data_IF_328864042363
#
_entry.id   IF_328864042363
#
_cell.length_a   1.000
_cell.length_b   1.000
_cell.length_c   1.000
_cell.angle_alpha   90.00
_cell.angle_beta   90.00
_cell.angle_gamma   90.00
#
_symmetry.space_group_name_H-M   'P 1'
#
loop_
_entity.id
_entity.type
_entity.pdbx_description
1 polymer ?
#
# COMPACT_ATOMS: atom_id res chain seq x y z
N UNK A 1 -5.25 -47.07 10.31
CA UNK A 1 -3.77 -46.08 10.19
C UNK A 1 -3.11 -46.55 8.82
N UNK A 2 -3.69 -46.02 8.03
CA UNK A 2 -2.89 -45.65 6.90
C UNK A 2 -1.28 -45.28 7.01
N UNK A 3 -0.50 -46.19 6.69
CA UNK A 3 0.86 -45.83 6.21
C UNK A 3 1.31 -44.77 5.17
N UNK A 4 1.47 -43.71 5.58
CA UNK A 4 1.70 -42.19 4.62
C UNK A 4 2.77 -42.42 3.84
N UNK A 5 2.88 -42.50 2.44
CA UNK A 5 4.12 -42.81 1.61
C UNK A 5 5.57 -42.16 2.06
N UNK A 6 6.29 -42.72 2.02
CA UNK A 6 7.41 -42.22 2.84
C UNK A 6 8.23 -41.51 1.28
N UNK A 7 7.81 -40.77 0.49
CA UNK A 7 9.05 -40.48 -0.79
C UNK A 7 8.37 -38.53 -0.75
N UNK A 8 8.83 -38.14 0.20
CA UNK A 8 9.37 -36.75 0.31
C UNK A 8 10.28 -36.13 0.86
N UNK A 9 11.34 -36.59 1.33
CA UNK A 9 12.18 -36.33 1.79
C UNK A 9 13.22 -35.61 0.84
N UNK A 10 13.55 -34.08 0.63
CA UNK A 10 14.88 -33.85 -0.15
C UNK A 10 15.67 -34.64 -0.31
N UNK A 11 16.28 -34.92 -1.56
CA UNK A 11 17.62 -35.62 -1.32
C UNK A 11 18.46 -33.89 -0.88
N UNK A 12 19.24 -34.36 0.49
CA UNK A 12 19.60 -33.35 1.10
C UNK A 12 21.14 -34.14 1.69
N UNK A 13 21.73 -33.48 0.62
CA UNK A 13 23.83 -33.30 1.22
C UNK A 13 24.00 -32.80 1.71
N UNK A 14 25.07 -33.48 2.70
CA UNK A 14 25.57 -32.53 3.79
C UNK A 14 27.01 -32.65 3.90
N UNK A 15 27.96 -31.76 3.81
CA UNK A 15 29.41 -31.88 4.01
C UNK A 15 30.01 -30.45 4.47
N UNK A 16 31.50 -31.03 5.28
CA UNK A 16 32.00 -29.70 6.05
C UNK A 16 32.71 -29.15 5.04
N UNK A 17 32.97 -27.68 5.30
CA UNK A 17 33.97 -26.68 4.41
C UNK A 17 34.62 -25.89 5.64
N UNK A 18 35.52 -26.29 6.44
CA UNK A 18 36.36 -25.56 7.54
C UNK A 18 35.34 -25.77 8.74
N UNK A 19 34.53 -24.97 9.62
CA UNK A 19 34.00 -24.77 10.40
C UNK A 19 32.56 -24.84 10.40
N UNK A 20 32.37 -24.82 8.81
CA UNK A 20 30.64 -24.02 8.39
C UNK A 20 30.47 -26.11 7.88
N UNK A 21 28.89 -26.02 7.91
CA UNK A 21 28.03 -27.06 7.73
C UNK A 21 27.41 -26.50 6.54
N UNK A 22 27.64 -26.85 5.44
CA UNK A 22 26.72 -26.98 4.15
C UNK A 22 25.80 -28.27 4.14
N UNK A 23 24.39 -27.46 4.34
CA UNK A 23 23.37 -28.81 3.44
C UNK A 23 22.88 -27.90 2.44
N UNK A 24 22.63 -28.95 1.57
CA UNK A 24 22.17 -28.77 -0.15
C UNK A 24 21.33 -29.37 -0.77
N UNK A 25 19.54 -29.25 0.21
CA UNK A 25 18.50 -29.64 -0.70
C UNK A 25 18.70 -29.51 -1.87
N UNK A 26 17.88 -30.11 -2.68
CA UNK A 26 17.59 -30.61 -4.12
C UNK A 26 16.38 -30.52 -4.67
N UNK A 27 15.59 -30.00 -6.04
CA UNK A 27 14.69 -29.98 -6.58
C UNK A 27 13.43 -29.52 -5.86
N UNK A 28 12.11 -30.05 -4.95
CA UNK A 28 11.54 -28.86 -4.86
C UNK A 28 11.14 -29.08 -2.97
N UNK A 29 11.44 -27.79 -2.35
CA UNK A 29 11.08 -28.27 -0.76
C UNK A 29 9.86 -26.95 -0.22
N UNK A 30 8.83 -27.59 0.09
CA UNK A 30 7.84 -27.82 0.21
C UNK A 30 7.18 -27.99 1.57
N UNK A 31 5.63 -28.19 2.07
CA UNK A 31 5.75 -28.33 3.28
C UNK A 31 6.02 -29.64 3.69
N UNK A 32 5.85 -30.64 3.39
CA UNK A 32 6.16 -32.10 3.42
C UNK A 32 7.59 -32.18 3.95
N UNK A 33 8.47 -31.60 2.74
CA UNK A 33 9.87 -31.54 2.56
C UNK A 33 10.32 -30.68 3.91
N UNK A 34 9.83 -29.58 4.19
CA UNK A 34 11.01 -28.73 4.84
C UNK A 34 10.58 -29.25 6.44
N UNK A 35 9.38 -30.14 6.44
CA UNK A 35 9.74 -31.09 7.87
C UNK A 35 11.34 -32.11 8.60
N UNK A 36 11.24 -32.48 7.11
CA UNK A 36 13.24 -33.07 7.04
C UNK A 36 13.59 -32.36 7.51
N UNK A 37 13.96 -30.88 6.46
CA UNK A 37 15.18 -29.60 6.75
C UNK A 37 15.22 -28.95 8.22
N UNK A 38 13.51 -29.01 8.39
CA UNK A 38 13.97 -28.29 9.84
C UNK A 38 14.65 -29.34 10.97
N UNK A 39 13.65 -30.45 11.03
CA UNK A 39 14.80 -31.70 11.89
C UNK A 39 16.55 -31.82 11.43
N UNK A 40 17.02 -31.40 10.13
CA UNK A 40 18.20 -31.68 10.06
C UNK A 40 18.93 -30.30 10.34
N UNK A 41 18.54 -29.25 10.16
CA UNK A 41 19.10 -27.63 11.42
C UNK A 41 18.90 -27.83 12.68
N UNK A 42 17.73 -28.25 12.81
CA UNK A 42 17.71 -28.49 15.06
C UNK A 42 18.92 -29.54 14.88
N UNK A 43 19.20 -30.52 14.74
CA UNK A 43 20.02 -31.27 15.21
C UNK A 43 21.35 -31.30 14.69
N UNK A 44 21.57 -30.33 13.87
CA UNK A 44 22.91 -29.87 14.02
C UNK A 44 23.15 -28.46 15.08
N UNK A 45 22.01 -27.77 15.19
CA UNK A 45 22.41 -26.44 16.19
C UNK A 45 22.39 -26.97 17.68
N UNK A 46 21.80 -28.24 17.84
CA UNK A 46 21.74 -29.16 19.35
C UNK A 46 23.15 -29.67 19.15
N UNK A 47 23.87 -30.05 18.44
CA UNK A 47 24.59 -30.49 18.15
C UNK A 47 26.29 -29.28 18.49
N UNK A 48 25.41 -28.16 18.32
CA UNK A 48 26.22 -27.03 19.22
C UNK A 48 27.31 -26.50 17.84
N UNK A 49 27.06 -26.85 16.77
CA UNK A 49 27.17 -26.42 15.22
C UNK A 49 26.49 -24.89 15.20
N UNK A 50 27.66 -23.63 15.21
CA UNK A 50 26.84 -22.48 14.85
C UNK A 50 27.29 -21.63 13.55
N UNK A 51 28.00 -22.71 12.82
CA UNK A 51 27.75 -21.75 10.97
C UNK A 51 27.17 -22.70 10.46
N UNK A 52 26.04 -22.69 9.87
CA UNK A 52 25.45 -23.12 9.03
C UNK A 52 25.20 -22.73 7.38
N UNK A 53 25.08 -23.13 6.28
CA UNK A 53 25.42 -22.86 5.16
C UNK A 53 23.42 -24.09 4.34
N UNK A 54 22.52 -23.39 3.57
CA UNK A 54 22.12 -23.88 2.96
C UNK A 54 22.23 -23.44 1.56
N UNK A 55 22.72 -24.28 1.21
CA UNK A 55 22.78 -23.83 -0.66
C UNK A 55 21.53 -23.99 -1.04
N UNK A 56 21.26 -23.45 -1.87
CA UNK A 56 19.62 -23.04 -2.24
C UNK A 56 19.68 -23.07 -3.81
N UNK A 57 21.06 -23.41 -4.72
CA UNK A 57 21.20 -23.25 -5.52
C UNK A 57 21.03 -24.71 -6.47
N UNK A 58 19.92 -25.93 -6.34
CA UNK A 58 19.66 -26.95 -6.65
C UNK A 58 18.05 -27.15 -6.11
N UNK A 59 17.65 -25.37 -5.90
CA UNK A 59 16.64 -25.64 -5.61
C UNK A 59 15.45 -25.31 -6.81
N UNK A 60 14.47 -25.36 -7.13
CA UNK A 60 13.49 -25.09 -7.90
C UNK A 60 12.30 -24.16 -8.04
N UNK A 61 12.09 -24.88 -6.59
CA UNK A 61 10.98 -24.41 -5.64
C UNK A 61 10.82 -24.13 -4.26
N UNK A 62 10.67 -23.78 -3.59
CA UNK A 62 10.94 -23.16 -2.00
C UNK A 62 9.27 -22.40 -2.15
N UNK A 63 8.71 -23.25 -0.75
CA UNK A 63 7.21 -22.63 -0.42
C UNK A 63 7.08 -21.66 1.22
N UNK A 64 6.33 -21.08 1.50
CA UNK A 64 6.42 -20.33 2.77
C UNK A 64 6.84 -21.03 3.35
N UNK A 65 6.35 -22.42 4.04
CA UNK A 65 6.87 -23.46 4.95
C UNK A 65 8.32 -23.35 5.00
N UNK A 66 8.60 -23.84 4.33
CA UNK A 66 10.63 -24.20 4.07
C UNK A 66 11.31 -22.54 4.50
N UNK A 67 10.91 -21.20 3.25
CA UNK A 67 11.13 -20.29 4.16
C UNK A 67 11.36 -19.84 5.24
N UNK A 68 10.00 -20.10 6.51
CA UNK A 68 9.67 -20.00 7.34
C UNK A 68 10.99 -20.87 8.62
N UNK A 69 10.76 -22.19 7.97
CA UNK A 69 11.94 -23.12 8.67
C UNK A 69 13.17 -22.61 8.43
N UNK A 70 13.77 -22.00 7.11
CA UNK A 70 15.08 -21.40 7.31
C UNK A 70 15.26 -20.01 8.26
N UNK A 71 14.18 -18.97 8.47
CA UNK A 71 14.36 -18.16 8.83
C UNK A 71 14.02 -18.07 10.55
N UNK A 72 13.31 -19.42 11.03
CA UNK A 72 13.08 -19.93 12.47
C UNK A 72 14.85 -20.51 12.40
N UNK A 73 15.35 -21.10 11.61
CA UNK A 73 16.95 -21.65 12.01
C UNK A 73 17.73 -20.91 11.85
N UNK A 74 17.77 -19.62 11.31
CA UNK A 74 18.66 -18.22 11.27
C UNK A 74 18.67 -17.83 12.67
N UNK A 75 16.98 -17.46 12.93
CA UNK A 75 16.93 -16.52 14.67
C UNK A 75 17.81 -17.63 15.62
N UNK A 76 17.56 -18.95 15.59
CA UNK A 76 18.07 -19.73 16.60
C UNK A 76 19.56 -19.62 16.68
N UNK A 77 20.36 -19.66 15.47
CA UNK A 77 21.62 -19.99 15.60
C UNK A 77 22.04 -18.60 15.82
N UNK A 78 21.63 -17.26 15.59
CA UNK A 78 21.75 -15.92 16.25
C UNK A 78 22.02 -15.73 17.79
N UNK A 79 20.80 -16.67 18.50
CA UNK A 79 20.69 -16.60 20.00
C UNK A 79 21.75 -17.50 20.36
N UNK A 80 22.38 -18.26 19.67
CA UNK A 80 22.82 -19.12 20.49
C UNK A 80 24.85 -18.79 19.76
N UNK A 81 25.11 -17.11 19.46
CA UNK A 81 25.94 -16.72 18.87
C UNK A 81 26.87 -17.13 17.74
N UNK A 82 26.10 -17.52 16.69
CA UNK A 82 26.25 -18.13 15.12
C UNK A 82 25.49 -17.44 14.25
N UNK A 83 25.74 -17.65 12.95
CA UNK A 83 24.92 -17.61 11.91
C UNK A 83 24.69 -18.82 11.16
N UNK A 84 23.32 -18.72 10.58
CA UNK A 84 22.49 -19.34 8.81
C UNK A 84 22.49 -18.25 7.90
N UNK A 85 23.15 -19.25 6.91
CA UNK A 85 22.98 -18.71 5.66
C UNK A 85 22.18 -19.67 4.45
N UNK A 86 21.57 -18.83 3.43
CA UNK A 86 20.83 -19.56 2.64
C UNK A 86 21.80 -19.25 1.37
N UNK A 87 22.34 -19.14 0.83
CA UNK A 87 23.24 -18.44 -0.55
C UNK A 87 22.67 -19.45 -1.57
N UNK A 88 22.89 -18.53 -2.99
CA UNK A 88 22.70 -19.56 -4.58
C UNK A 88 21.03 -19.72 -4.67
N UNK A 89 20.35 -18.47 -3.77
CA UNK A 89 19.00 -18.45 -4.52
C UNK A 89 18.71 -17.95 -6.24
N UNK A 90 17.84 -18.56 -6.60
CA UNK A 90 17.57 -18.46 -8.25
C UNK A 90 16.08 -18.70 -8.20
N UNK A 91 15.52 -17.80 -9.66
CA UNK A 91 14.54 -17.89 -9.99
C UNK A 91 13.27 -18.30 -9.25
N UNK A 92 12.27 -18.65 -9.03
CA UNK A 92 11.26 -19.06 -8.16
C UNK A 92 11.67 -19.23 -6.75
N UNK A 93 12.73 -19.72 -6.60
CA UNK A 93 12.87 -19.77 -4.86
C UNK A 93 13.91 -17.93 -4.58
N UNK A 94 14.18 -17.36 -5.13
CA UNK A 94 14.62 -16.37 -4.97
C UNK A 94 13.22 -15.16 -5.03
N UNK A 95 12.90 -15.58 -5.83
CA UNK A 95 11.28 -14.80 -5.95
C UNK A 95 10.46 -14.92 -4.52
N UNK A 96 10.36 -16.31 -4.14
CA UNK A 96 9.74 -16.48 -3.04
C UNK A 96 10.25 -15.92 -2.30
N UNK A 97 11.71 -15.92 -1.62
CA UNK A 97 12.70 -15.08 -0.35
C UNK A 97 11.90 -13.55 -0.20
N UNK A 98 12.30 -13.19 -1.66
CA UNK A 98 12.29 -11.70 -1.84
C UNK A 98 10.39 -10.70 -1.09
N UNK A 99 9.55 -11.69 -2.38
CA UNK A 99 8.20 -12.01 -1.75
C UNK A 99 7.51 -11.49 -0.09
N UNK A 100 8.82 -12.63 0.59
CA UNK A 100 8.13 -12.64 1.98
C UNK A 100 9.45 -11.30 3.05
N UNK A 101 10.47 -10.59 1.94
CA UNK A 101 11.57 -9.90 2.69
C UNK A 101 12.60 -11.16 3.11
N UNK A 102 12.88 -12.28 3.11
CA UNK A 102 13.73 -12.88 3.72
C UNK A 102 14.96 -12.64 2.67
N UNK A 103 14.91 -12.93 1.77
CA UNK A 103 16.05 -12.61 0.85
C UNK A 103 17.38 -11.93 1.05
N UNK A 104 17.38 -10.69 1.65
CA UNK A 104 18.38 -10.27 1.85
C UNK A 104 19.23 -10.81 3.82
N UNK A 105 18.02 -11.07 4.48
CA UNK A 105 18.43 -11.96 5.81
C UNK A 105 18.96 -12.97 5.91
N UNK A 106 18.87 -14.12 5.33
CA UNK A 106 19.11 -14.99 4.79
C UNK A 106 20.44 -15.15 3.66
N UNK A 107 20.76 -14.12 3.42
CA UNK A 107 21.96 -13.45 2.08
C UNK A 107 21.94 -14.74 1.01
N UNK A 108 20.57 -14.48 0.48
CA UNK A 108 20.32 -15.28 -0.87
C UNK A 108 20.72 -15.00 -1.94
N UNK A 109 21.14 -13.92 -2.29
CA UNK A 109 22.35 -13.23 -3.61
C UNK A 109 23.83 -13.91 -2.97
N UNK A 110 24.08 -14.11 -2.10
CA UNK A 110 25.51 -15.12 -2.13
C UNK A 110 25.54 -15.87 -2.93
N UNK A 111 26.75 -15.80 -3.58
CA UNK A 111 27.12 -17.11 -4.50
C UNK A 111 27.53 -18.59 -4.00
N UNK A 112 26.76 -19.54 -3.99
CA UNK A 112 26.94 -20.82 -3.79
C UNK A 112 28.39 -21.34 -3.02
N UNK A 113 28.80 -22.17 -2.12
CA UNK A 113 29.79 -22.43 -1.04
C UNK A 113 30.62 -23.24 -2.47
N UNK A 114 32.38 -22.48 -2.74
CA UNK A 114 32.93 -23.39 -3.25
C UNK A 114 33.53 -24.83 -2.43
N UNK A 115 33.75 -25.84 -3.20
CA UNK A 115 33.58 -26.74 -2.96
C UNK A 115 32.83 -28.36 -2.65
N UNK A 116 31.41 -28.42 -3.78
CA UNK A 116 30.72 -29.18 -3.85
C UNK A 116 31.51 -30.82 -4.54
N UNK A 117 31.14 -31.65 -3.77
CA UNK A 117 31.28 -33.00 -4.46
C UNK A 117 31.13 -32.85 -5.77
N UNK A 118 31.61 -33.13 -7.30
CA UNK A 118 31.12 -32.98 -8.18
C UNK A 118 30.10 -34.80 -8.54
N UNK A 119 28.98 -34.01 -8.31
CA UNK A 119 27.89 -35.39 -8.43
C UNK A 119 27.89 -35.63 -9.83
N UNK A 120 28.20 -37.28 -10.17
CA UNK A 120 28.24 -37.97 -11.17
C UNK A 120 27.19 -38.12 -11.92
N UNK A 121 25.83 -37.21 -11.64
CA UNK A 121 24.52 -37.37 -12.46
C UNK A 121 24.73 -35.80 -13.31
N UNK A 122 25.44 -36.14 -14.84
CA UNK A 122 25.05 -35.08 -15.57
C UNK A 122 23.60 -34.84 -15.53
N UNK A 123 23.37 -33.32 -15.61
CA UNK A 123 22.18 -33.03 -15.80
C UNK A 123 21.32 -33.81 -16.68
N UNK A 124 20.07 -34.50 -16.26
CA UNK A 124 19.49 -35.27 -17.28
C UNK A 124 18.55 -33.86 -18.59
N UNK A 125 18.80 -34.18 -19.77
CA UNK A 125 18.33 -33.02 -20.73
C UNK A 125 18.69 -31.48 -20.51
N UNK A 126 19.02 -31.04 -21.58
CA UNK A 126 19.37 -29.31 -21.87
C UNK A 126 17.68 -28.97 -21.24
N UNK A 127 17.27 -28.06 -20.29
CA UNK A 127 16.02 -27.29 -20.17
C UNK A 127 15.25 -26.89 -21.37
N UNK A 128 14.39 -26.90 -21.74
CA UNK A 128 13.59 -26.08 -22.74
C UNK A 128 14.07 -24.70 -21.70
N UNK A 129 14.31 -23.36 -22.95
CA UNK A 129 14.75 -22.24 -22.38
C UNK A 129 13.82 -21.56 -21.78
N UNK A 130 14.35 -21.11 -20.62
CA UNK A 130 13.21 -20.40 -19.37
C UNK A 130 12.58 -19.54 -20.17
N UNK A 131 11.37 -19.07 -20.40
CA UNK A 131 10.57 -18.07 -20.56
C UNK A 131 11.02 -16.61 -20.88
N UNK A 132 11.91 -16.43 -20.10
CA UNK A 132 13.10 -15.15 -20.02
C UNK A 132 14.12 -15.44 -20.71
N UNK A 133 14.73 -16.76 -21.17
CA UNK A 133 15.90 -16.72 -22.25
C UNK A 133 15.25 -16.28 -23.60
N UNK A 134 14.10 -17.07 -23.98
CA UNK A 134 13.30 -16.31 -25.10
C UNK A 134 13.21 -14.44 -25.28
N UNK A 135 12.53 -13.85 -24.16
CA UNK A 135 12.33 -12.69 -23.86
C UNK A 135 14.23 -11.98 -23.77
N UNK A 136 15.03 -12.12 -22.98
CA UNK A 136 16.56 -11.81 -23.22
C UNK A 136 17.07 -11.69 -24.27
N UNK A 137 16.75 -12.93 -25.68
CA UNK A 137 17.24 -12.83 -26.83
C UNK A 137 16.11 -11.73 -27.75
N UNK A 138 14.93 -11.48 -27.57
CA UNK A 138 13.96 -10.96 -28.34
C UNK A 138 14.81 -9.37 -27.76
N UNK A 139 15.15 -8.61 -26.68
CA UNK A 139 15.65 -7.67 -26.13
C UNK A 139 17.26 -7.57 -26.86
N UNK A 140 18.26 -8.66 -27.14
CA UNK A 140 19.19 -8.36 -27.66
C UNK A 140 19.53 -8.43 -28.83
N UNK A 141 18.42 -8.61 -29.84
CA UNK A 141 18.29 -8.40 -31.29
C UNK A 141 17.40 -6.90 -31.28
N UNK A 142 16.68 -6.76 -30.16
CA UNK A 142 16.13 -5.45 -30.57
C UNK A 142 17.27 -4.27 -30.48
N UNK A 143 18.12 -4.72 -29.76
CA UNK A 143 18.86 -3.69 -28.72
C UNK A 143 19.87 -3.36 -30.00
N UNK A 144 20.49 -4.50 -30.26
CA UNK A 144 21.31 -4.30 -32.05
C UNK A 144 20.90 -3.28 -33.22
N UNK A 145 19.72 -3.09 -33.04
CA UNK A 145 19.10 -2.46 -34.27
C UNK A 145 19.00 -0.79 -34.37
N UNK A 146 18.96 -0.37 -35.03
CA UNK A 146 19.29 0.98 -34.90
C UNK A 146 17.28 2.01 -34.57
N UNK A 147 17.40 2.80 -33.13
CA UNK A 147 15.66 3.80 -33.13
C UNK A 147 14.64 3.60 -34.03
N UNK A 148 15.29 3.85 -35.27
CA UNK A 148 14.39 3.73 -35.96
C UNK A 148 13.85 2.70 -36.70
N UNK A 149 14.72 1.47 -37.01
CA UNK A 149 14.07 0.23 -37.38
C UNK A 149 12.78 -0.26 -37.11
N UNK A 150 11.34 -0.63 -37.82
CA UNK A 150 10.18 -0.90 -37.54
C UNK A 150 10.54 -2.52 -36.71
N UNK A 151 11.47 -2.80 -37.16
CA UNK A 151 11.83 -4.66 -36.20
C UNK A 151 12.24 -4.13 -35.11
N UNK A 152 12.99 -3.23 -34.45
CA UNK A 152 13.13 -3.17 -33.44
C UNK A 152 11.88 -2.88 -32.45
N UNK A 153 10.83 -1.98 -32.83
CA UNK A 153 9.16 -2.13 -32.32
C UNK A 153 8.79 -3.27 -32.20
N UNK A 154 8.93 -4.63 -33.46
CA UNK A 154 7.92 -5.77 -33.27
C UNK A 154 8.89 -6.77 -32.37
N UNK A 155 10.57 -6.75 -31.94
CA UNK A 155 10.46 -7.28 -31.19
C UNK A 155 10.36 -7.18 -29.72
N UNK A 156 10.20 -5.47 -29.71
CA UNK A 156 9.75 -5.38 -28.30
C UNK A 156 8.10 -5.73 -28.21
N UNK A 157 7.61 -5.91 -28.94
CA UNK A 157 6.24 -5.66 -28.45
C UNK A 157 6.28 -7.14 -28.64
N UNK A 158 6.58 -8.08 -29.26
CA UNK A 158 6.85 -9.50 -28.90
C UNK A 158 7.19 -9.72 -27.45
N UNK A 159 8.31 -8.96 -26.49
CA UNK A 159 8.70 -9.04 -25.48
C UNK A 159 7.70 -8.71 -24.66
N UNK A 160 7.26 -7.58 -25.07
CA UNK A 160 5.91 -7.44 -23.81
C UNK A 160 4.75 -8.32 -23.70
N UNK A 161 4.66 -8.73 -25.05
CA UNK A 161 3.05 -10.05 -24.93
C UNK A 161 3.95 -11.51 -24.37
N UNK A 162 4.77 -11.46 -24.73
CA UNK A 162 5.81 -12.59 -23.37
C UNK A 162 5.68 -12.52 -22.00
N UNK A 163 5.92 -11.28 -21.49
CA UNK A 163 6.19 -11.00 -19.97
C UNK A 163 4.80 -10.06 -19.86
N UNK A 164 3.75 -9.85 -20.22
CA UNK A 164 2.49 -9.49 -19.30
C UNK A 164 1.94 -10.96 -18.40
N UNK A 165 1.92 -11.60 -19.03
CA UNK A 165 1.66 -12.80 -17.90
C UNK A 165 2.23 -12.58 -16.57
N UNK A 166 3.22 -12.16 -16.08
CA UNK A 166 4.30 -11.71 -15.24
C UNK A 166 3.70 -10.15 -14.51
N UNK A 167 3.39 -8.84 -15.30
CA UNK A 167 3.17 -7.89 -15.00
C UNK A 167 1.47 -8.30 -14.25
N UNK A 168 0.76 -9.09 -15.10
CA UNK A 168 -0.43 -9.55 -14.12
C UNK A 168 -0.72 -10.20 -13.07
N UNK A 169 0.09 -10.99 -12.84
CA UNK A 169 0.31 -12.11 -11.62
C UNK A 169 0.59 -10.84 -10.65
N UNK A 170 1.58 -9.92 -10.98
CA UNK A 170 2.21 -9.09 -10.35
C UNK A 170 1.17 -8.20 -9.30
N UNK A 171 0.44 -7.38 -10.80
CA UNK A 171 -1.03 -6.60 -10.52
C UNK A 171 -1.93 -7.53 -9.01
N UNK A 172 -2.09 -9.04 -9.28
CA UNK A 172 -3.01 -9.89 -8.60
C UNK A 172 -2.77 -9.45 -7.11
N UNK A 173 -1.98 -9.30 -6.73
CA UNK A 173 -1.09 -9.28 -5.15
C UNK A 173 -1.25 -7.32 -5.05
N UNK A 174 -2.02 -6.88 -5.39
CA UNK A 174 -2.49 -5.34 -5.26
C UNK A 174 -4.12 -5.53 -5.40
N UNK A 175 -4.66 -6.65 -5.25
CA UNK A 175 -5.99 -6.63 -5.60
C UNK A 175 -6.83 -6.77 -4.01
N UNK A 176 -7.78 -5.94 -3.64
CA UNK A 176 -8.17 -5.83 -3.04
C UNK A 176 -8.18 -4.13 -1.72
N UNK A 177 -6.93 -3.41 -2.26
CA UNK A 177 -6.62 -2.50 -2.13
C UNK A 177 -6.92 -1.21 -2.21
N UNK A 178 -8.44 -1.23 -2.31
CA UNK A 178 -9.05 -0.18 -3.38
C UNK A 178 -9.42 0.11 -4.58
N UNK A 179 -8.69 -0.38 -5.17
CA UNK A 179 -8.37 -0.29 -6.40
C UNK A 179 -9.03 -1.32 -7.65
N UNK A 180 -9.31 -0.88 -8.85
CA UNK A 180 -9.75 -1.51 -10.20
C UNK A 180 -8.99 -2.66 -10.57
N UNK A 181 -9.17 -3.62 -10.39
CA UNK A 181 -8.19 -4.95 -11.10
C UNK A 181 -7.43 -4.15 -12.68
N UNK A 182 -8.55 -3.76 -13.24
CA UNK A 182 -7.83 -3.38 -14.47
C UNK A 182 -7.10 -2.29 -14.35
N UNK A 183 -7.44 -1.01 -13.62
CA UNK A 183 -6.29 -0.26 -13.41
C UNK A 183 -5.14 -0.77 -12.88
N UNK A 184 -5.00 -1.52 -12.07
CA UNK A 184 -3.81 -2.53 -11.63
C UNK A 184 -2.95 -2.64 -12.73
N UNK A 185 -3.65 -3.95 -13.49
CA UNK A 185 -2.97 -4.39 -14.33
C UNK A 185 -2.23 -3.65 -15.44
N UNK A 186 -3.03 -2.28 -16.20
CA UNK A 186 -2.60 -1.02 -16.53
C UNK A 186 -1.52 -0.77 -15.61
N UNK A 187 -1.32 -0.49 -15.24
CA UNK A 187 -0.26 0.30 -13.63
C UNK A 187 0.65 -0.53 -14.22
N UNK A 188 0.65 -1.72 -13.78
CA UNK A 188 1.72 -3.38 -14.29
C UNK A 188 2.25 -3.23 -15.34
N UNK A 189 1.43 -3.17 -16.92
CA UNK A 189 1.83 -3.28 -17.84
C UNK A 189 2.93 -1.86 -18.13
N UNK A 190 2.74 -0.55 -17.45
CA UNK A 190 3.50 0.16 -17.71
C UNK A 190 4.54 0.03 -16.82
N UNK A 191 4.78 -0.36 -15.82
CA UNK A 191 6.29 -0.81 -15.36
C UNK A 191 6.67 -1.83 -15.66
N UNK A 192 5.85 -2.70 -16.79
CA UNK A 192 6.46 -3.72 -17.15
C UNK A 192 7.24 -2.83 -18.80
N UNK A 193 6.82 -2.11 -19.31
CA UNK A 193 6.96 -1.05 -20.70
C UNK A 193 8.84 -0.51 -20.33
N UNK A 194 8.24 0.12 -19.08
CA UNK A 194 9.34 0.62 -18.62
C UNK A 194 10.87 -0.45 -18.06
N UNK A 195 10.71 -1.95 -17.50
CA UNK A 195 11.17 -2.47 -17.45
C UNK A 195 12.08 -2.86 -19.14
N UNK A 196 11.18 -3.06 -19.85
CA UNK A 196 11.66 -3.16 -21.29
C UNK A 196 12.39 -2.26 -21.47
N UNK A 197 12.19 -1.11 -21.05
CA UNK A 197 13.30 0.34 -21.95
C UNK A 197 14.59 0.02 -21.44
N UNK A 198 14.36 -0.05 -19.96
CA UNK A 198 15.70 -0.19 -19.21
C UNK A 198 16.67 -1.26 -18.85
N UNK A 199 15.99 -2.21 -19.88
CA UNK A 199 16.80 -3.83 -19.56
C UNK A 199 17.95 -3.66 -20.33
N UNK A 200 19.36 -3.83 -19.96
CA UNK A 200 20.34 -4.64 -20.63
C UNK A 200 20.90 -5.88 -20.57
N UNK A 201 20.42 -6.79 -21.99
CA UNK A 201 20.90 -8.32 -22.12
C UNK A 201 22.11 -8.45 -21.78
N UNK A 202 23.18 -8.06 -21.55
CA UNK A 202 24.32 -7.48 -21.45
C UNK A 202 25.34 -8.25 -19.90
N UNK A 203 24.10 -7.57 -19.01
CA UNK A 203 24.97 -7.19 -17.75
C UNK A 203 24.21 -8.93 -16.86
N UNK A 204 24.03 -9.62 -17.48
CA UNK A 204 24.34 -11.35 -17.19
C UNK A 204 22.83 -11.40 -15.99
N UNK A 205 22.09 -10.70 -15.94
CA UNK A 205 20.59 -10.98 -15.19
C UNK A 205 19.41 -11.57 -16.05
N UNK A 206 18.93 -12.07 -15.78
CA UNK A 206 17.90 -12.77 -16.51
C UNK A 206 16.70 -11.47 -16.18
N UNK A 207 16.22 -10.92 -17.39
CA UNK A 207 14.25 -10.45 -17.53
C UNK A 207 13.79 -10.24 -16.46
N UNK A 208 12.92 -11.46 -16.06
CA UNK A 208 12.51 -11.76 -14.83
C UNK A 208 13.03 -10.81 -13.43
N UNK A 209 14.09 -11.67 -13.08
CA UNK A 209 14.56 -10.79 -11.91
C UNK A 209 14.48 -9.22 -11.87
N UNK A 210 15.31 -8.44 -13.46
CA UNK A 210 15.12 -7.60 -13.41
C UNK A 210 14.03 -6.44 -13.41
N UNK A 211 12.69 -7.24 -13.82
CA UNK A 211 11.50 -6.60 -14.35
C UNK A 211 10.47 -6.74 -13.27
N UNK A 212 10.75 -7.42 -12.22
CA UNK A 212 9.62 -7.99 -11.21
C UNK A 212 10.02 -6.63 -9.99
N UNK A 213 11.01 -6.22 -9.66
CA UNK A 213 11.53 -4.91 -8.47
C UNK A 213 11.15 -3.58 -9.43
N UNK A 214 10.86 -3.23 -10.95
CA UNK A 214 10.33 -2.22 -11.48
C UNK A 214 8.72 -2.13 -11.38
N UNK A 215 8.25 -3.32 -11.87
CA UNK A 215 6.87 -3.18 -12.02
C UNK A 215 6.05 -3.26 -10.60
N UNK A 216 6.70 -4.07 -9.35
CA UNK A 216 6.37 -3.90 -8.21
C UNK A 216 6.86 -2.62 -7.55
N UNK A 217 7.57 -1.84 -7.83
CA UNK A 217 7.87 -0.15 -7.54
C UNK A 217 6.78 0.72 -8.46
N UNK A 218 6.21 0.57 -9.23
CA UNK A 218 5.17 1.05 -10.27
C UNK A 218 3.64 1.38 -9.50
N UNK A 219 3.85 -0.27 -9.21
CA UNK A 219 2.45 -0.57 -8.43
C UNK A 219 2.58 0.25 -7.06
N UNK A 220 3.39 0.39 -6.17
CA UNK A 220 3.75 1.03 -5.34
C UNK A 220 3.62 2.49 -4.96
N UNK A 221 4.50 2.72 -6.16
CA UNK A 221 4.26 4.79 -6.70
C UNK A 221 2.97 4.98 -7.23
N UNK A 222 1.79 3.94 -7.75
CA UNK A 222 0.60 4.73 -8.10
C UNK A 222 -0.09 4.43 -6.97
N UNK A 223 -0.11 3.75 -5.77
CA UNK A 223 -0.86 3.67 -4.20
C UNK A 223 -1.05 4.66 -3.92
N UNK A 224 0.85 5.36 -4.12
CA UNK A 224 1.39 6.40 -3.03
C UNK A 224 1.13 7.63 -3.37
N UNK A 225 0.35 8.36 -4.84
CA UNK A 225 0.56 8.89 -5.41
C UNK A 225 -0.87 9.35 -5.96
N UNK A 226 -1.77 8.18 -6.01
CA UNK A 226 -3.42 8.02 -6.37
C UNK A 226 -4.23 7.12 -5.33
N UNK A 227 -3.65 6.18 -4.79
CA UNK A 227 -4.31 5.96 -3.58
C UNK A 227 -4.91 6.15 -2.44
N UNK A 228 -4.91 7.42 -2.81
CA UNK A 228 -5.37 8.66 -1.49
C UNK A 228 -6.80 9.35 -1.91
N UNK A 229 -7.86 9.32 -0.97
CA UNK A 229 -8.94 9.93 -1.67
C UNK A 229 -9.03 11.69 -1.43
N UNK A 230 -7.93 11.66 -0.61
CA UNK A 230 -7.43 13.46 -0.18
C UNK A 230 -6.20 13.53 -0.27
N UNK A 231 -5.51 14.57 -0.95
CA UNK A 231 -4.06 15.32 -0.95
C UNK A 231 -3.76 15.29 0.69
N UNK A 232 -2.50 14.34 1.03
CA UNK A 232 -2.12 14.06 2.48
C UNK A 232 -0.50 14.28 2.16
N UNK A 233 0.20 15.49 2.83
CA UNK A 233 1.48 15.58 3.18
C UNK A 233 2.02 14.45 3.00
N UNK A 234 3.33 14.49 2.30
CA UNK A 234 4.59 13.31 2.26
C UNK A 234 5.07 12.41 3.73
N UNK A 235 5.28 13.35 4.13
CA UNK A 235 5.87 13.05 5.55
C UNK A 235 4.60 11.99 6.30
N UNK A 236 3.34 12.37 6.32
CA UNK A 236 2.36 11.89 7.09
C UNK A 236 2.17 10.52 6.26
N UNK A 237 2.04 10.00 5.03
CA UNK A 237 2.84 9.27 4.05
C UNK A 237 3.64 8.40 4.80
N UNK A 238 4.44 8.69 4.87
CA UNK A 238 6.11 7.51 4.84
C UNK A 238 5.43 7.59 6.81
N UNK A 239 4.99 7.94 7.96
CA UNK A 239 5.08 8.05 9.18
C UNK A 239 3.55 7.03 9.12
N UNK A 240 2.96 7.03 8.31
CA UNK A 240 1.64 5.58 8.76
C UNK A 240 2.25 4.59 8.19
N UNK A 241 2.79 4.31 7.23
CA UNK A 241 3.83 2.96 6.52
C UNK A 241 4.79 2.63 7.88
N UNK A 242 5.06 3.56 8.58
CA UNK A 242 6.20 3.45 9.71
C UNK A 242 5.53 2.81 10.99
N UNK A 243 4.50 3.69 11.29
CA UNK A 243 3.50 2.96 12.58
C UNK A 243 3.01 1.46 12.39
N UNK A 244 2.23 1.46 11.18
CA UNK A 244 1.74 0.18 10.63
C UNK A 244 2.72 -0.96 11.34
N UNK A 245 4.13 -0.53 10.76
CA UNK A 245 5.48 -1.93 10.98
C UNK A 245 5.28 -2.33 12.45
N UNK A 246 5.67 -0.76 13.09
CA UNK A 246 5.61 -0.95 14.30
C UNK A 246 4.76 -1.35 15.34
N UNK A 247 3.14 -1.18 14.89
CA UNK A 247 2.12 -1.62 15.13
C UNK A 247 2.20 -3.05 15.69
N UNK A 248 2.19 -4.01 14.56
CA UNK A 248 2.35 -5.46 14.46
C UNK A 248 3.79 -6.05 15.16
N UNK A 249 5.12 -5.16 14.89
CA UNK A 249 6.08 -5.36 15.88
C UNK A 249 5.49 -5.34 17.72
N UNK A 250 5.37 -4.51 18.03
CA UNK A 250 4.55 -4.05 19.45
C UNK A 250 3.59 -4.54 20.16
N UNK A 251 2.44 -5.11 18.84
CA UNK A 251 1.54 -5.60 18.94
C UNK A 251 1.92 -7.12 19.49
N UNK A 252 2.86 -7.66 19.42
CA UNK A 252 3.48 -9.22 19.59
C UNK A 252 4.43 -8.98 20.88
N UNK A 253 5.29 -8.28 21.05
CA UNK A 253 5.92 -8.05 22.24
C UNK A 253 5.05 -7.84 23.23
N UNK A 254 3.92 -6.71 23.26
CA UNK A 254 2.91 -6.09 24.24
C UNK A 254 1.93 -7.10 24.66
N UNK A 255 2.24 -8.33 23.90
CA UNK A 255 0.60 -9.11 24.17
C UNK A 255 -1.06 -8.08 24.25
N UNK A 256 -0.86 -6.74 23.81
CA UNK A 256 -1.89 -6.42 23.53
C UNK A 256 -1.86 -5.51 22.66
N UNK A 257 -2.75 -4.62 21.94
CA UNK A 257 -3.05 -3.31 21.04
C UNK A 257 -1.78 -2.21 21.34
N UNK A 258 -0.76 -1.79 21.00
CA UNK A 258 -0.14 -0.40 20.77
C UNK A 258 -0.74 0.29 21.10
N UNK A 259 -0.91 1.29 22.00
CA UNK A 259 -1.36 2.53 22.12
C UNK A 259 -0.40 3.69 21.41
N UNK A 260 -1.04 5.01 21.13
CA UNK A 260 -0.09 6.03 20.25
C UNK A 260 1.24 6.23 20.90
N UNK A 261 0.93 6.32 22.52
CA UNK A 261 1.99 6.68 23.38
C UNK A 261 3.10 5.62 22.96
N UNK A 262 2.46 4.38 22.83
CA UNK A 262 3.72 3.04 22.46
C UNK A 262 4.68 3.29 21.08
N UNK A 263 3.75 3.94 20.41
CA UNK A 263 4.07 3.87 19.23
C UNK A 263 5.06 5.03 19.10
N UNK A 264 4.94 6.05 19.64
CA UNK A 264 5.42 7.30 19.52
C UNK A 264 6.92 7.48 20.49
N UNK A 265 6.76 6.88 21.40
CA UNK A 265 8.08 5.93 21.98
C UNK A 265 9.14 4.79 21.80
N UNK A 266 8.43 3.86 20.84
CA UNK A 266 9.90 3.44 19.71
C UNK A 266 9.91 3.75 18.94
N UNK A 267 9.09 5.30 18.11
CA UNK A 267 9.45 5.38 17.26
C UNK A 267 10.72 6.65 17.08
N UNK A 268 10.69 7.33 18.59
CA UNK A 268 11.11 8.33 19.00
C UNK A 268 10.62 9.65 18.72
N UNK A 269 9.38 9.68 18.38
CA UNK A 269 8.42 11.18 18.30
C UNK A 269 7.59 11.70 18.99
N UNK A 270 7.12 12.71 18.67
CA UNK A 270 5.65 13.02 19.53
C UNK A 270 4.69 12.27 19.31
N UNK A 271 3.88 11.84 20.46
CA UNK A 271 2.22 11.37 20.32
C UNK A 271 1.47 11.85 19.01
N UNK A 272 1.49 13.76 19.10
CA UNK A 272 0.65 14.17 18.54
C UNK A 272 0.79 14.25 16.92
N UNK A 273 2.06 13.92 16.62
CA UNK A 273 2.30 12.94 15.19
C UNK A 273 2.11 12.33 14.79
N UNK A 274 1.83 11.15 15.53
CA UNK A 274 1.25 9.78 15.82
C UNK A 274 -0.21 9.77 15.25
N UNK A 275 -0.79 10.79 16.14
CA UNK A 275 -2.09 11.19 16.11
C UNK A 275 -2.56 11.83 14.86
N UNK A 276 -1.90 12.63 14.55
CA UNK A 276 -2.13 13.42 13.32
C UNK A 276 -1.96 12.20 12.12
N UNK A 277 -0.62 11.29 12.08
CA UNK A 277 -0.75 10.38 10.86
C UNK A 277 -1.84 8.96 11.07
N UNK A 278 -2.86 8.90 12.36
CA UNK A 278 -3.43 8.23 12.19
C UNK A 278 -4.87 8.55 11.56
N UNK A 279 -5.22 10.22 12.25
CA UNK A 279 -6.40 10.46 11.58
C UNK A 279 -6.38 10.78 9.80
N UNK A 280 -4.83 10.93 9.85
CA UNK A 280 -4.92 11.20 8.09
C UNK A 280 -4.96 9.97 7.26
N UNK A 281 -4.57 8.87 8.18
CA UNK A 281 -4.98 7.52 7.55
C UNK A 281 -6.48 7.26 7.47
N UNK A 282 -7.37 7.83 8.23
CA UNK A 282 -8.21 7.69 7.64
C UNK A 282 -9.11 8.49 6.44
N UNK A 283 -8.31 9.47 5.68
CA UNK A 283 -8.57 9.66 4.66
C UNK A 283 -7.88 9.01 3.56
N UNK A 284 -7.13 7.59 3.61
CA UNK A 284 -6.70 6.85 2.83
C UNK A 284 -8.00 6.43 1.97
N UNK A 285 -8.77 5.90 2.67
CA UNK A 285 -10.25 5.24 2.38
C UNK A 285 -11.37 5.67 3.19
N UNK A 286 -12.26 6.79 2.98
CA UNK A 286 -13.30 7.34 3.71
C UNK A 286 -14.32 6.27 3.25
N UNK A 287 -15.28 6.43 4.66
CA UNK A 287 -16.62 5.75 4.46
C UNK A 287 -17.45 6.40 3.80
N UNK A 288 -18.00 5.01 3.10
CA UNK A 288 -18.86 6.02 1.83
C UNK A 288 -20.25 6.43 2.43
N UNK A 289 -20.66 7.60 2.27
CA UNK A 289 -22.27 8.19 2.89
C UNK A 289 -23.06 6.54 2.32
N UNK A 290 -23.37 6.20 1.60
CA UNK A 290 -23.86 5.47 1.19
C UNK A 290 -23.94 3.95 1.70
N UNK A 291 -22.76 3.86 2.66
CA UNK A 291 -22.47 2.82 3.72
C UNK A 291 -23.69 2.41 4.83
N UNK A 292 -24.58 0.80 4.44
CA UNK A 292 -25.62 0.64 5.37
C UNK A 292 -25.40 0.55 6.50
N UNK A 293 -25.62 1.02 7.52
CA UNK A 293 -26.09 0.99 9.09
C UNK A 293 -26.02 -0.39 9.72
N UNK A 294 -26.60 -1.34 8.68
CA UNK A 294 -27.34 -2.50 9.69
C UNK A 294 -27.33 -3.66 8.21
N UNK A 295 -27.22 -4.72 8.69
CA UNK A 295 -27.34 -5.71 7.65
C UNK A 295 -28.74 -6.05 7.11
N UNK A 296 -29.68 -5.57 7.17
CA UNK A 296 -31.24 -5.97 7.10
C UNK A 296 -31.00 -4.70 6.13
N UNK A 297 -32.23 -5.01 4.65
CA UNK A 297 -32.48 -4.06 3.59
C UNK A 297 -33.40 -2.83 4.02
N UNK A 298 -33.48 -2.52 5.21
CA UNK A 298 -34.18 -1.34 5.65
C UNK A 298 -33.45 -0.71 6.61
N UNK A 299 -32.31 -0.81 6.43
CA UNK A 299 -31.04 -0.06 7.15
C UNK A 299 -30.90 0.86 6.81
N UNK A 300 -31.36 2.27 7.19
CA UNK A 300 -30.58 3.18 6.65
C UNK A 300 -29.16 3.19 6.46
N UNK A 301 -28.86 4.56 5.76
CA UNK A 301 -27.61 4.85 5.05
C UNK A 301 -26.70 5.68 6.46
N UNK A 302 -25.44 5.94 6.08
CA UNK A 302 -24.91 6.52 6.86
C UNK A 302 -25.14 8.11 6.59
N UNK A 303 -25.46 8.68 5.70
CA UNK A 303 -25.98 9.45 5.19
C UNK A 303 -27.02 10.03 6.26
N UNK A 304 -28.11 9.11 5.99
CA UNK A 304 -29.50 9.51 6.29
C UNK A 304 -29.31 9.97 8.12
N UNK A 305 -28.39 9.29 9.44
CA UNK A 305 -27.71 9.60 10.15
C UNK A 305 -26.78 11.06 10.67
N UNK A 306 -26.50 11.41 9.63
CA UNK A 306 -25.66 12.56 9.43
C UNK A 306 -26.32 13.99 9.82
N UNK A 307 -26.38 14.16 10.85
CA UNK A 307 -27.12 15.99 11.23
C UNK A 307 -26.31 16.76 10.40
N UNK A 308 -26.24 18.04 10.21
CA UNK A 308 -26.24 19.63 9.90
C UNK A 308 -26.16 20.13 10.94
N UNK A 309 -25.89 20.95 10.76
CA UNK A 309 -25.99 22.57 11.80
C UNK A 309 -26.69 23.25 11.00
N UNK A 310 -28.26 23.22 12.12
CA UNK A 310 -29.35 24.07 11.43
C UNK A 310 -28.99 25.61 11.67
N UNK A 311 -28.44 26.39 11.17
CA UNK A 311 -28.42 27.76 11.48
C UNK A 311 -29.16 28.66 11.50
N UNK A 312 -30.58 27.57 11.12
CA UNK A 312 -31.72 28.70 10.92
C UNK A 312 -32.24 28.97 12.72
N UNK A 313 -31.63 27.69 13.26
CA UNK A 313 -32.34 27.67 14.72
C UNK A 313 -31.78 28.51 15.86
N UNK A 314 -30.20 29.38 15.45
CA UNK A 314 -29.75 30.47 15.74
C UNK A 314 -30.43 31.48 15.78
N UNK A 315 -31.21 31.58 14.46
CA UNK A 315 -31.74 32.90 13.78
C UNK A 315 -33.23 32.91 14.59
N UNK A 316 -34.25 31.86 15.44
CA UNK A 316 -35.32 32.02 15.18
C UNK A 316 -35.66 32.74 16.55
N UNK A 317 -34.72 33.16 17.23
CA UNK A 317 -34.81 33.76 18.31
C UNK A 317 -35.12 35.85 18.02
N UNK A 318 -34.16 35.95 17.85
CA UNK A 318 -34.36 37.17 16.52
C UNK A 318 -35.31 37.36 15.99
N UNK A 319 -35.99 36.09 15.27
CA UNK A 319 -36.89 36.33 14.45
C UNK A 319 -37.97 36.39 15.34
N UNK A 320 -38.35 36.09 16.15
CA UNK A 320 -39.09 35.86 17.12
C UNK A 320 -39.66 37.57 17.94
N UNK A 321 -37.90 37.86 18.42
CA UNK A 321 -38.17 39.13 19.20
C UNK A 321 -38.27 40.33 18.08
N UNK A 322 -38.10 39.98 17.18
CA UNK A 322 -38.24 41.36 15.58
C UNK A 322 -39.55 41.66 15.37
N UNK A 323 -40.38 40.50 15.15
CA UNK A 323 -41.68 40.32 14.84
C UNK A 323 -42.21 41.40 15.49
N UNK A 324 -42.70 41.42 16.66
CA UNK A 324 -43.42 42.43 17.14
C UNK A 324 -43.14 43.92 16.80
N UNK A 325 -41.72 44.04 17.55
CA UNK A 325 -41.04 45.30 16.61
C UNK A 325 -41.43 45.80 15.38
N UNK A 326 -41.06 45.46 14.53
CA UNK A 326 -41.95 45.38 12.77
C UNK A 326 -43.00 45.70 12.81
N UNK A 327 -44.22 44.90 13.60
CA UNK A 327 -45.34 44.96 13.67
C UNK A 327 -46.13 46.56 14.83
N UNK A 328 -44.93 47.32 15.01
CA UNK A 328 -45.23 49.01 15.80
C UNK A 328 -44.91 49.92 14.75
N UNK A 329 -43.77 49.64 13.77
CA UNK A 329 -43.57 50.58 13.32
C UNK A 329 -44.32 51.39 12.12
N UNK A 330 -44.55 52.44 11.87
CA UNK A 330 -45.39 53.30 10.61
C UNK A 330 -45.37 52.05 9.59
N UNK A 331 -46.59 52.44 8.85
CA UNK A 331 -46.82 51.46 7.94
C UNK A 331 -45.40 52.03 6.33
N UNK A 332 -45.45 53.11 6.50
CA UNK A 332 -44.38 53.62 5.12
C UNK A 332 -42.86 53.09 5.76
N UNK A 333 -42.47 53.30 6.88
CA UNK A 333 -41.04 52.30 7.28
C UNK A 333 -41.23 50.65 7.70
N UNK A 334 -42.21 50.45 7.33
CA UNK A 334 -42.47 48.49 7.45
C UNK A 334 -42.34 48.43 5.81
N UNK A 335 -43.36 49.02 4.62
CA UNK A 335 -42.62 49.12 3.54
C UNK A 335 -41.17 49.25 3.12
N UNK A 336 -40.83 50.32 3.80
CA UNK A 336 -39.60 50.51 3.21
C UNK A 336 -38.69 49.35 3.79
N UNK A 337 -38.77 48.48 4.69
CA UNK A 337 -38.10 47.45 5.30
C UNK A 337 -38.32 46.44 4.36
N UNK A 338 -39.54 46.12 3.84
CA UNK A 338 -40.01 44.95 2.80
C UNK A 338 -39.19 44.95 1.80
N UNK A 339 -39.49 46.28 1.36
CA UNK A 339 -38.95 46.05 -0.68
C UNK A 339 -37.34 46.52 -0.47
N UNK A 340 -36.55 46.74 1.15
CA UNK A 340 -35.27 46.80 1.08
C UNK A 340 -34.89 44.87 1.26
N UNK A 341 -35.26 44.28 2.11
CA UNK A 341 -34.88 43.09 2.39
C UNK A 341 -35.70 41.89 2.16
N UNK A 342 -36.49 41.72 1.49
CA UNK A 342 -37.64 41.02 1.10
C UNK A 342 -37.43 41.05 -0.39
N UNK A 343 -37.74 42.65 -0.89
CA UNK A 343 -37.93 42.90 -1.92
C UNK A 343 -36.70 43.25 -2.96
N UNK A 344 -35.22 42.67 -2.23
CA UNK A 344 -34.29 43.16 -3.02
C UNK A 344 -33.82 44.63 -3.48
N UNK A 345 -34.83 45.34 -3.48
CA UNK A 345 -34.66 46.63 -4.40
C UNK A 345 -33.52 47.65 -3.59
N UNK A 346 -33.24 47.93 -4.68
CA UNK A 346 -32.07 49.35 -4.24
C UNK A 346 -33.03 50.62 -3.55
N UNK A 347 -32.19 51.22 -2.66
CA UNK A 347 -32.75 52.77 -1.78
C UNK A 347 -33.34 53.44 -3.00
N UNK A 348 -33.04 53.80 -4.03
CA UNK A 348 -33.33 54.55 -5.67
C UNK A 348 -34.13 53.73 -6.07
N UNK A 349 -34.58 52.68 -6.31
CA UNK A 349 -35.80 52.14 -6.52
C UNK A 349 -37.32 52.30 -5.38
N UNK A 350 -36.52 51.63 -4.34
CA UNK A 350 -37.71 52.27 -3.91
C UNK A 350 -37.65 53.70 -3.15
N UNK A 351 -36.82 54.83 -3.60
CA UNK A 351 -37.29 56.17 -3.59
C UNK A 351 -38.00 56.35 -4.75
N UNK A 352 -37.48 55.99 -6.04
CA UNK A 352 -39.02 55.94 -7.01
C UNK A 352 -40.08 55.87 -7.09
N UNK A 353 -40.08 54.45 -6.33
CA UNK A 353 -41.48 54.09 -6.28
C UNK A 353 -42.35 54.54 -5.12
N UNK A 354 -41.73 55.28 -4.12
CA UNK A 354 -42.39 56.16 -2.84
C UNK A 354 -42.27 57.44 -3.02
N UNK A 355 -42.35 58.01 -4.57
CA UNK A 355 -41.55 59.87 -4.81
C UNK A 355 -40.94 60.07 -3.70
N UNK A 356 -40.09 59.66 -2.89
CA UNK A 356 -38.99 60.77 -2.11
C UNK A 356 -37.86 60.13 -3.03
N UNK A 357 -37.29 61.12 -1.82
CA UNK A 357 -35.40 60.92 -2.39
C UNK A 357 -34.80 59.84 -2.04
N UNK A 358 -33.90 58.93 -2.67
CA UNK A 358 -32.90 57.96 -2.10
C UNK A 358 -32.36 58.41 -0.52
N UNK A 359 -31.93 59.81 -0.78
CA UNK A 359 -31.25 60.36 0.78
C UNK A 359 -32.59 60.15 2.02
N UNK A 360 -33.74 60.31 1.67
CA UNK A 360 -34.72 60.49 2.52
C UNK A 360 -35.04 58.85 2.20
N UNK A 361 -35.03 57.50 1.72
CA UNK A 361 -34.97 56.49 2.20
C UNK A 361 -33.57 56.02 2.77
N UNK A 362 -32.79 56.44 2.81
CA UNK A 362 -31.29 56.28 3.25
C UNK A 362 -31.57 56.63 4.79
N UNK A 363 -31.91 57.92 5.25
CA UNK A 363 -32.20 58.68 6.32
C UNK A 363 -33.51 57.25 6.81
N UNK A 364 -34.64 57.62 6.76
CA UNK A 364 -35.98 56.53 7.24
C UNK A 364 -35.19 55.17 7.23
N UNK A 365 -34.70 54.23 6.45
CA UNK A 365 -33.76 53.01 6.78
C UNK A 365 -32.86 53.17 8.19
N UNK A 366 -32.08 54.16 8.32
CA UNK A 366 -31.07 54.20 9.32
C UNK A 366 -31.48 54.24 10.75
N UNK A 367 -32.64 55.32 10.89
CA UNK A 367 -33.20 55.51 11.91
C UNK A 367 -34.24 54.43 12.38
N UNK A 368 -34.69 53.39 11.48
CA UNK A 368 -35.56 52.73 11.90
C UNK A 368 -35.10 51.66 12.33
N UNK A 369 -33.96 51.26 11.31
CA UNK A 369 -33.38 50.40 12.48
C UNK A 369 -32.06 50.15 13.14
N UNK A 370 -31.77 51.63 13.46
CA UNK A 370 -31.58 52.22 15.21
C UNK A 370 -32.47 52.14 16.32
N UNK A 371 -33.62 52.50 15.50
CA UNK A 371 -34.81 52.30 16.84
C UNK A 371 -35.13 50.63 16.87
N UNK A 372 -35.55 49.75 15.95
CA UNK A 372 -35.41 48.60 16.23
C UNK A 372 -34.17 47.53 16.82
N UNK A 373 -33.21 48.31 16.70
CA UNK A 373 -31.75 47.60 17.62
C UNK A 373 -31.79 47.89 18.65
N UNK A 374 -32.25 49.34 19.07
CA UNK A 374 -32.39 50.17 20.16
C UNK A 374 -33.48 48.82 21.27
N UNK A 375 -34.47 48.63 20.47
CA UNK A 375 -35.78 48.20 21.27
C UNK A 375 -35.35 46.46 21.21
N UNK A 376 -34.59 45.74 20.85
CA UNK A 376 -34.36 44.55 21.06
C UNK A 376 -33.16 44.23 21.98
N UNK A 377 -32.62 45.18 22.56
CA UNK A 377 -31.34 45.35 23.50
C UNK A 377 -31.90 45.60 25.03
N UNK A 378 -33.04 46.80 24.76
CA UNK A 378 -33.64 47.06 25.69
C UNK A 378 -34.89 46.28 26.65
N UNK A 379 -35.14 45.97 25.68
CA UNK A 379 -36.83 44.43 26.04
C UNK A 379 -35.83 42.78 26.38
#
# INVERSE_FOLDING_TARGET
>A
METMPTDSVPALDTWRNGDDEILRPSGVLDYPASVGLRVALSRHLDEGRLSLTVDLSRLRLLDCAAADTLLHAQAEAAERGGALRAPGASDLVLDVLEIIGAAKQLRAYDAPPAGAPPSTEEPPDAEPPSQWTTVNELLRQAAALERSDPRRAALRDRAVAHSLPLADRLARRFHGMGESPADLSQVAALGLMKAIEGFDPDYGTDFGGYATPTIVGELKRYFRDKGWGVHVPRRLQELRIEINRVRDALGQRLGRSPTPRDVAEHLGIHEEQVLEALVASSAYRPVSLFAPLGGDDDAGTLADVLGDDDRDIDSVEFRQAVRPLIARLPERERRILSLRFYGNRTQAQIAADLGISQMHVSRLLSRTLEGLRRALLDG
#
